data_IF_271071815977
#
_entry.id   IF_271071815977
#
_cell.length_a   1.000
_cell.length_b   1.000
_cell.length_c   1.000
_cell.angle_alpha   90.00
_cell.angle_beta   90.00
_cell.angle_gamma   90.00
#
_symmetry.space_group_name_H-M   'P 1'
#
loop_
_entity.id
_entity.type
_entity.pdbx_description
1 polymer ?
#
# COMPACT_ATOMS: atom_id res chain seq x y z
N UNK A 1 -37.93 54.38 -11.50
CA UNK A 1 -38.24 53.19 -11.25
C UNK A 1 -37.84 52.45 -10.31
N UNK A 2 -38.43 52.63 -9.07
CA UNK A 2 -37.73 52.22 -8.13
C UNK A 2 -37.72 50.70 -7.37
N UNK A 3 -36.85 50.32 -7.48
CA UNK A 3 -36.34 48.59 -7.28
C UNK A 3 -36.87 48.86 -5.98
N UNK A 4 -37.97 47.19 -6.34
CA UNK A 4 -38.89 46.89 -5.03
C UNK A 4 -37.86 45.99 -4.03
N UNK A 5 -37.06 47.50 -3.15
CA UNK A 5 -36.30 46.11 -1.80
C UNK A 5 -36.97 45.40 -1.36
N UNK A 6 -38.37 45.30 -1.18
CA UNK A 6 -39.09 44.27 -0.44
C UNK A 6 -39.26 42.82 -0.80
N UNK A 7 -38.29 42.77 -2.05
CA UNK A 7 -38.12 41.37 -2.82
C UNK A 7 -36.92 40.88 -2.00
N UNK A 8 -36.02 41.21 -1.21
CA UNK A 8 -34.85 41.31 -1.13
C UNK A 8 -34.94 40.71 0.70
N UNK A 9 -36.00 41.20 1.35
CA UNK A 9 -36.91 40.61 2.76
C UNK A 9 -37.33 39.62 2.70
N UNK A 10 -38.42 38.88 1.75
CA UNK A 10 -38.13 37.39 2.02
C UNK A 10 -37.58 36.33 2.12
N UNK A 11 -37.83 35.18 2.53
CA UNK A 11 -36.43 34.15 2.87
C UNK A 11 -36.05 33.37 1.97
N UNK A 12 -36.98 33.86 0.61
CA UNK A 12 -37.04 32.65 -0.37
C UNK A 12 -35.62 33.00 -1.02
N UNK A 13 -34.96 33.97 -1.62
CA UNK A 13 -33.81 34.70 -1.86
C UNK A 13 -32.75 34.38 -1.06
N UNK A 14 -32.31 34.56 0.08
CA UNK A 14 -31.94 33.78 1.36
C UNK A 14 -31.49 32.17 1.17
N UNK A 15 -32.61 31.54 1.03
CA UNK A 15 -32.54 30.35 1.07
C UNK A 15 -32.13 29.73 0.05
N UNK A 16 -32.02 30.31 -1.37
CA UNK A 16 -31.76 30.47 -2.69
C UNK A 16 -29.89 30.39 -2.91
N UNK A 17 -30.01 31.59 -2.05
CA UNK A 17 -28.46 31.56 -1.94
C UNK A 17 -27.71 30.32 -1.08
N UNK A 18 -28.55 30.00 0.42
CA UNK A 18 -27.87 29.38 0.83
C UNK A 18 -27.44 27.85 0.30
N UNK A 19 -28.38 27.72 -0.77
CA UNK A 19 -28.64 26.05 -1.45
C UNK A 19 -27.79 26.00 -2.83
N UNK A 20 -27.57 27.43 -3.06
CA UNK A 20 -26.14 27.32 -4.47
C UNK A 20 -25.10 27.21 -3.62
N UNK A 21 -24.88 27.70 -2.35
CA UNK A 21 -23.57 27.83 -2.04
C UNK A 21 -23.54 26.44 -1.36
N UNK A 22 -24.55 25.56 -0.86
CA UNK A 22 -24.26 23.95 -0.32
C UNK A 22 -23.90 23.30 -2.01
N UNK A 23 -25.13 23.25 -2.67
CA UNK A 23 -24.70 22.65 -3.82
C UNK A 23 -22.99 23.13 -5.09
N UNK A 24 -22.73 23.98 -4.55
CA UNK A 24 -21.13 24.50 -5.33
C UNK A 24 -20.62 23.70 -3.94
N UNK A 25 -20.14 23.77 -3.07
CA UNK A 25 -19.75 23.16 -1.80
C UNK A 25 -19.32 21.31 -2.11
N UNK A 26 -20.20 20.96 -2.10
CA UNK A 26 -20.48 19.50 -3.07
C UNK A 26 -19.97 19.60 -4.01
N UNK A 27 -20.09 19.69 -5.19
CA UNK A 27 -19.37 20.26 -6.51
C UNK A 27 -18.05 20.07 -6.57
N UNK A 28 -17.51 20.89 -5.42
CA UNK A 28 -16.24 21.06 -5.45
C UNK A 28 -15.03 20.19 -4.98
N UNK A 29 -16.13 19.62 -3.37
CA UNK A 29 -15.56 18.72 -2.40
C UNK A 29 -15.47 17.02 -3.72
N UNK A 30 -16.78 16.70 -4.59
CA UNK A 30 -16.83 16.06 -5.32
C UNK A 30 -15.22 15.89 -6.68
N UNK A 31 -15.00 16.90 -7.10
CA UNK A 31 -14.21 16.97 -7.85
C UNK A 31 -12.27 17.03 -6.93
N UNK A 32 -12.51 17.38 -6.18
CA UNK A 32 -11.19 17.20 -5.63
C UNK A 32 -11.36 15.86 -4.90
N UNK A 33 -12.29 15.07 -4.53
CA UNK A 33 -12.29 13.70 -4.16
C UNK A 33 -11.94 12.78 -5.45
N UNK A 34 -11.88 12.75 -6.79
CA UNK A 34 -12.03 12.29 -7.96
C UNK A 34 -10.46 12.22 -8.23
N UNK A 35 -10.06 13.76 -7.93
CA UNK A 35 -8.57 13.90 -8.38
C UNK A 35 -8.05 13.01 -7.27
N UNK A 36 -8.21 13.08 -6.22
CA UNK A 36 -7.31 12.36 -5.03
C UNK A 36 -7.64 11.08 -5.29
N UNK A 37 -8.66 10.22 -5.73
CA UNK A 37 -9.08 8.71 -5.53
C UNK A 37 -8.49 8.21 -7.07
N UNK A 38 -7.94 9.46 -8.13
CA UNK A 38 -7.00 8.92 -9.54
C UNK A 38 -5.83 8.74 -9.02
N UNK A 39 -5.63 9.89 -8.38
CA UNK A 39 -3.63 9.44 -7.55
C UNK A 39 -3.17 8.62 -6.84
N UNK A 40 -4.61 8.62 -6.14
CA UNK A 40 -3.87 7.02 -5.54
C UNK A 40 -4.10 5.71 -6.09
N UNK A 41 -4.83 5.58 -6.74
CA UNK A 41 -5.52 4.39 -7.43
C UNK A 41 -4.02 4.47 -8.24
N UNK A 42 -3.44 5.28 -9.11
CA UNK A 42 -2.01 5.07 -9.93
C UNK A 42 -1.33 4.75 -9.25
N UNK A 43 -1.01 5.46 -7.92
CA UNK A 43 0.39 5.16 -7.14
C UNK A 43 0.03 3.21 -6.98
N UNK A 44 -0.81 2.99 -6.27
CA UNK A 44 -1.09 1.94 -5.88
C UNK A 44 -0.82 0.52 -7.03
N UNK A 45 -1.06 0.96 -8.25
CA UNK A 45 -1.22 0.66 -9.45
C UNK A 45 0.56 0.38 -9.89
N UNK A 46 0.89 1.12 -9.26
CA UNK A 46 2.30 1.40 -9.86
C UNK A 46 3.38 0.82 -8.56
N UNK A 47 2.92 0.85 -7.46
CA UNK A 47 3.73 0.28 -6.10
C UNK A 47 3.52 -1.16 -6.49
N UNK A 48 2.20 -1.81 -6.93
CA UNK A 48 1.58 -3.38 -7.40
C UNK A 48 2.85 -4.02 -8.21
N UNK A 49 2.75 -2.94 -9.38
CA UNK A 49 3.71 -3.54 -10.32
C UNK A 49 5.06 -3.48 -10.20
N UNK A 50 5.62 -2.38 -9.18
CA UNK A 50 6.95 -2.49 -8.65
C UNK A 50 7.46 -3.23 -8.66
N UNK A 51 6.97 -4.04 -7.03
CA UNK A 51 6.84 -5.45 -6.21
C UNK A 51 6.70 -6.34 -7.40
N UNK A 52 5.95 -6.55 -7.93
CA UNK A 52 5.64 -7.81 -8.99
C UNK A 52 6.99 -7.82 -9.80
N UNK A 53 7.24 -6.67 -10.37
CA UNK A 53 8.62 -7.12 -11.18
C UNK A 53 10.08 -7.26 -10.68
N UNK A 54 9.91 -6.62 -9.84
CA UNK A 54 10.72 -7.63 -8.41
C UNK A 54 11.05 -8.50 -8.48
N UNK A 55 9.69 -8.94 -8.43
CA UNK A 55 10.00 -10.48 -8.20
C UNK A 55 9.99 -11.42 -9.12
N UNK A 56 9.21 -10.52 -10.57
CA UNK A 56 9.71 -11.76 -11.68
C UNK A 56 11.66 -11.99 -12.12
N UNK A 57 12.26 -10.93 -11.86
CA UNK A 57 13.68 -10.65 -11.86
C UNK A 57 14.17 -11.58 -10.60
N UNK A 58 13.63 -11.40 -9.45
CA UNK A 58 14.18 -13.03 -8.20
C UNK A 58 14.45 -14.04 -8.68
N UNK A 59 12.97 -14.31 -9.65
CA UNK A 59 12.44 -15.58 -9.96
C UNK A 59 13.13 -15.98 -10.95
N UNK A 60 14.27 -15.13 -12.08
CA UNK A 60 14.92 -15.28 -12.71
C UNK A 60 16.33 -16.03 -12.44
N UNK A 61 17.02 -15.70 -11.35
CA UNK A 61 17.88 -16.24 -9.62
C UNK A 61 18.27 -17.53 -9.71
N UNK A 62 16.57 -18.16 -9.56
CA UNK A 62 16.14 -19.42 -8.89
C UNK A 62 17.68 -20.55 -9.05
N UNK A 63 18.49 -20.50 -9.96
CA UNK A 63 18.78 -21.53 -10.22
C UNK A 63 20.48 -21.22 -9.58
N UNK A 64 20.45 -20.10 -9.12
CA UNK A 64 21.55 -20.05 -7.77
C UNK A 64 21.11 -19.55 -6.72
N UNK A 65 21.08 -20.39 -5.83
CA UNK A 65 20.29 -20.50 -4.20
C UNK A 65 20.61 -19.60 -3.64
N UNK A 66 22.20 -19.11 -3.61
CA UNK A 66 22.78 -18.10 -2.77
C UNK A 66 22.23 -16.61 -3.67
N UNK A 67 22.32 -16.37 -4.70
CA UNK A 67 21.76 -14.84 -5.65
C UNK A 67 20.33 -14.97 -5.18
N UNK A 68 19.62 -16.33 -5.22
CA UNK A 68 18.33 -16.00 -4.93
C UNK A 68 17.96 -15.05 -3.90
N UNK A 69 18.48 -16.16 -2.70
CA UNK A 69 18.16 -15.80 -1.19
C UNK A 69 18.48 -14.21 -1.18
N UNK A 70 19.91 -13.65 -1.85
CA UNK A 70 19.94 -12.61 -1.32
C UNK A 70 18.91 -11.27 -1.65
N UNK A 71 18.70 -11.93 -3.07
CA UNK A 71 17.63 -10.73 -3.80
C UNK A 71 16.24 -11.18 -3.44
N UNK A 72 15.70 -12.02 -2.91
CA UNK A 72 14.82 -11.86 -2.35
C UNK A 72 14.62 -11.28 -0.80
N UNK A 73 15.75 -11.29 -0.16
CA UNK A 73 15.66 -10.94 1.08
C UNK A 73 15.57 -9.27 0.95
N UNK A 74 16.19 -9.04 0.42
CA UNK A 74 16.16 -7.18 -0.32
C UNK A 74 15.28 -7.00 -0.79
N UNK A 75 14.42 -7.75 -1.48
CA UNK A 75 12.77 -7.16 -1.96
C UNK A 75 11.99 -7.06 -0.52
N UNK A 76 12.26 -7.73 0.09
CA UNK A 76 10.94 -8.30 1.56
C UNK A 76 11.57 -7.62 2.41
N UNK A 77 12.53 -7.24 2.48
CA UNK A 77 13.14 -6.23 3.75
C UNK A 77 12.43 -4.85 3.20
N UNK A 78 12.61 -4.33 1.63
CA UNK A 78 12.23 -3.22 1.03
C UNK A 78 10.37 -2.99 1.20
N UNK A 79 9.39 -4.37 0.78
CA UNK A 79 8.40 -4.55 0.84
C UNK A 79 7.67 -4.39 2.68
N UNK A 80 8.70 -4.85 3.25
CA UNK A 80 8.17 -4.53 5.10
C UNK A 80 8.31 -2.81 5.45
N UNK A 81 9.67 -2.56 4.94
CA UNK A 81 10.02 -1.17 5.10
C UNK A 81 8.37 -0.32 4.54
N UNK A 82 8.52 -0.35 3.35
CA UNK A 82 7.27 0.20 2.89
C UNK A 82 6.10 0.36 3.48
N UNK A 83 5.49 -1.37 3.55
CA UNK A 83 4.34 -1.47 3.82
C UNK A 83 3.44 -1.24 5.46
N UNK A 84 5.16 -1.44 6.26
CA UNK A 84 4.82 -1.89 7.66
C UNK A 84 5.63 -1.12 8.46
N UNK A 85 6.19 -0.10 7.87
CA UNK A 85 7.68 0.38 8.32
C UNK A 85 8.06 -0.10 9.48
N UNK A 86 8.51 -1.41 8.82
CA UNK A 86 9.42 -1.97 9.73
C UNK A 86 11.12 -2.38 8.89
N UNK A 87 12.08 -1.21 9.19
CA UNK A 87 13.33 -1.59 8.66
C UNK A 87 14.62 -1.29 9.94
N UNK A 88 15.56 -2.67 9.30
CA UNK A 88 16.77 -2.85 9.80
C UNK A 88 16.83 -3.92 10.68
N UNK A 89 15.07 -4.86 11.05
CA UNK A 89 15.05 -5.91 11.76
C UNK A 89 15.16 -7.06 11.61
N UNK A 90 15.33 -8.01 12.56
CA UNK A 90 15.10 -9.34 12.47
C UNK A 90 14.14 -9.55 11.70
N UNK A 91 13.80 -10.97 11.15
CA UNK A 91 12.74 -11.88 10.69
C UNK A 91 12.09 -12.43 11.95
N UNK A 92 12.52 -12.48 13.18
CA UNK A 92 12.27 -13.32 14.43
C UNK A 92 10.88 -11.80 14.80
N UNK A 93 11.48 -10.49 14.60
CA UNK A 93 11.24 -9.35 15.04
C UNK A 93 9.42 -9.00 13.90
N UNK A 94 10.18 -8.98 12.71
CA UNK A 94 8.74 -8.94 11.82
C UNK A 94 7.88 -9.93 11.60
N UNK A 95 7.85 -10.96 12.55
CA UNK A 95 7.01 -12.31 12.46
C UNK A 95 6.43 -12.33 13.76
N UNK A 96 6.72 -11.34 14.68
CA UNK A 96 6.24 -10.78 15.74
C UNK A 96 4.92 -9.85 15.73
N UNK A 97 5.41 -9.14 14.86
CA UNK A 97 4.32 -7.98 14.55
C UNK A 97 3.42 -8.58 13.22
N UNK A 98 3.63 -9.74 12.79
CA UNK A 98 2.83 -10.27 11.56
C UNK A 98 1.65 -10.98 11.95
N UNK A 99 2.54 -11.82 13.27
CA UNK A 99 1.03 -12.30 14.30
C UNK A 99 0.10 -11.40 14.91
N UNK A 100 0.59 -10.55 15.51
CA UNK A 100 0.01 -9.48 15.93
C UNK A 100 -1.50 -9.11 14.99
N UNK A 101 -1.10 -8.58 13.71
CA UNK A 101 -2.01 -8.06 12.59
C UNK A 101 -2.52 -9.50 11.68
N UNK A 102 -2.81 -10.94 12.42
CA UNK A 102 -2.97 -12.06 11.88
C UNK A 102 -3.13 -11.93 10.50
N UNK A 103 -1.64 -11.76 9.88
CA UNK A 103 -0.72 -12.15 8.53
C UNK A 103 -0.72 -13.26 8.62
N UNK A 104 -0.81 -14.66 8.08
CA UNK A 104 -1.14 -15.70 8.34
C UNK A 104 0.57 -15.97 7.24
N UNK A 105 -0.01 -15.60 6.41
CA UNK A 105 0.80 -15.28 4.80
C UNK A 105 2.48 -15.09 4.86
N UNK A 106 2.39 -13.44 5.57
CA UNK A 106 3.98 -12.95 5.54
C UNK A 106 4.41 -13.98 7.19
N UNK A 107 3.66 -14.26 8.03
CA UNK A 107 4.13 -14.88 9.05
C UNK A 107 5.00 -16.82 8.79
N UNK A 108 4.10 -16.89 7.73
CA UNK A 108 5.10 -18.19 7.12
C UNK A 108 6.07 -18.03 6.24
N UNK A 109 6.17 -16.50 5.42
CA UNK A 109 7.46 -16.16 4.94
C UNK A 109 8.92 -15.79 5.93
N UNK A 110 8.07 -15.61 6.56
CA UNK A 110 9.08 -14.62 7.76
C UNK A 110 9.77 -15.89 8.16
N UNK A 111 9.28 -17.28 8.83
CA UNK A 111 9.14 -17.90 9.61
C UNK A 111 10.35 -19.03 8.25
N UNK A 112 10.04 -19.24 7.24
CA UNK A 112 10.95 -19.72 6.05
C UNK A 112 12.29 -19.22 5.96
N UNK A 113 12.69 -17.76 5.71
CA UNK A 113 13.29 -16.93 5.60
C UNK A 113 14.72 -17.06 7.20
N UNK A 114 13.73 -17.24 8.40
CA UNK A 114 14.62 -16.84 9.42
C UNK A 114 15.06 -18.25 9.45
N UNK A 115 14.24 -19.43 9.10
CA UNK A 115 14.98 -21.24 8.71
C UNK A 115 16.38 -20.98 7.66
N UNK A 116 15.84 -20.26 7.05
CA UNK A 116 16.87 -20.68 5.24
C UNK A 116 17.94 -19.37 6.11
N UNK A 117 17.83 -18.27 6.28
CA UNK A 117 18.60 -17.47 6.79
C UNK A 117 19.74 -18.10 8.15
N UNK A 118 19.36 -18.24 9.19
CA UNK A 118 19.77 -18.60 10.31
C UNK A 118 19.89 -20.03 11.00
N UNK A 119 19.91 -20.96 10.30
CA UNK A 119 19.45 -22.46 10.82
C UNK A 119 21.09 -22.50 10.45
N UNK A 120 22.26 -21.91 9.78
CA UNK A 120 23.33 -22.96 9.38
C UNK A 120 23.68 -24.02 8.61
N UNK A 121 22.73 -24.42 7.93
CA UNK A 121 22.43 -25.20 7.07
C UNK A 121 22.66 -24.92 5.36
N UNK A 122 23.78 -25.67 4.65
CA UNK A 122 23.60 -25.65 3.50
C UNK A 122 22.23 -25.25 2.79
N UNK A 123 22.20 -23.99 1.89
CA UNK A 123 21.05 -23.77 1.17
C UNK A 123 21.22 -25.13 -0.42
N UNK A 124 19.71 -25.69 -0.02
CA UNK A 124 19.56 -26.68 -0.90
C UNK A 124 18.54 -26.16 -1.66
N UNK A 125 18.45 -26.27 -3.08
CA UNK A 125 17.16 -25.73 -3.91
C UNK A 125 15.93 -26.15 -3.59
N UNK A 126 15.81 -27.13 -2.93
CA UNK A 126 14.41 -28.12 -2.61
C UNK A 126 13.76 -27.31 -0.78
N UNK A 127 14.14 -26.18 -0.46
CA UNK A 127 13.78 -25.04 0.88
C UNK A 127 13.54 -23.91 0.05
N UNK A 128 14.09 -23.67 -0.86
CA UNK A 128 13.73 -22.57 -1.70
C UNK A 128 12.29 -22.30 -2.20
N UNK A 129 12.06 -23.30 -3.32
CA UNK A 129 11.38 -23.87 -3.44
C UNK A 129 9.88 -23.74 -2.22
N UNK A 130 9.62 -23.65 -1.24
CA UNK A 130 8.99 -22.93 -0.01
C UNK A 130 8.86 -21.77 0.09
N UNK A 131 9.18 -20.87 -1.08
CA UNK A 131 9.26 -19.55 -0.55
C UNK A 131 8.19 -18.84 -1.61
N UNK A 132 7.43 -20.07 -2.44
CA UNK A 132 6.38 -19.65 -3.43
C UNK A 132 5.31 -20.39 -3.53
#
# INVERSE_FOLDING_TARGET
>A
MALNISILLLPWPIFLTVLILIVSAIIVLTLVKRKLDGEVILKREEEETYFQRKLQSVLALRENPSKFLIAIDDVAREFFGDKFDISGVRYSDILEQMKQEDNGAAVKFCEVMQEVLYSGTELRRERIDFLF
#
